data_IF_742506504194
#
_entry.id   IF_742506504194
#
_cell.length_a   1.000
_cell.length_b   1.000
_cell.length_c   1.000
_cell.angle_alpha   90.00
_cell.angle_beta   90.00
_cell.angle_gamma   90.00
#
_symmetry.space_group_name_H-M   'P 1'
#
loop_
_entity.id
_entity.type
_entity.pdbx_description
1 polymer ?
#
# COMPACT_ATOMS: atom_id res chain seq x y z
N UNK A 1 -35.88 -21.97 -7.93
CA UNK A 1 -35.93 -21.09 -7.25
C UNK A 1 -34.66 -19.85 -6.97
N UNK A 2 -33.69 -20.36 -6.97
CA UNK A 2 -32.26 -19.27 -6.75
C UNK A 2 -32.00 -19.38 -8.52
N UNK A 3 -32.03 -19.90 -8.75
CA UNK A 3 -31.45 -19.74 -10.51
C UNK A 3 -32.43 -18.85 -11.48
N UNK A 4 -34.04 -19.01 -10.50
CA UNK A 4 -35.24 -18.47 -11.79
C UNK A 4 -35.09 -16.86 -10.62
N UNK A 5 -34.74 -16.99 -9.59
CA UNK A 5 -34.60 -15.42 -9.11
C UNK A 5 -33.49 -14.35 -9.89
N UNK A 6 -32.27 -15.17 -9.83
CA UNK A 6 -31.24 -14.74 -10.85
C UNK A 6 -31.41 -13.91 -12.13
N UNK A 7 -32.25 -14.96 -12.53
CA UNK A 7 -33.06 -14.74 -14.08
C UNK A 7 -33.41 -13.35 -14.25
N UNK A 8 -34.42 -12.71 -12.70
CA UNK A 8 -35.65 -12.46 -12.84
C UNK A 8 -35.39 -10.56 -12.01
N UNK A 9 -34.20 -10.80 -11.29
CA UNK A 9 -33.31 -9.83 -10.42
C UNK A 9 -32.33 -9.06 -11.57
N UNK A 10 -31.82 -9.72 -12.35
CA UNK A 10 -30.76 -9.25 -13.34
C UNK A 10 -31.03 -8.48 -14.30
N UNK A 11 -32.24 -8.00 -14.22
CA UNK A 11 -33.25 -7.24 -15.11
C UNK A 11 -33.34 -5.46 -14.21
N UNK A 12 -33.23 -5.76 -13.45
CA UNK A 12 -34.03 -3.92 -12.72
C UNK A 12 -33.34 -4.33 -10.69
N UNK A 13 -32.03 -3.07 -10.76
CA UNK A 13 -31.49 -2.75 -10.09
C UNK A 13 -30.71 -3.61 -9.40
N UNK A 14 -29.80 -3.66 -8.64
CA UNK A 14 -29.09 -3.98 -7.27
C UNK A 14 -29.43 -5.04 -6.98
N UNK A 15 -29.61 -6.34 -7.38
CA UNK A 15 -30.22 -7.45 -6.58
C UNK A 15 -30.22 -7.87 -5.44
N UNK A 16 -29.45 -6.71 -4.94
CA UNK A 16 -28.46 -6.84 -3.28
C UNK A 16 -29.26 -5.39 -2.22
N UNK A 17 -29.94 -4.39 -2.59
CA UNK A 17 -30.17 -3.05 -2.53
C UNK A 17 -30.65 -3.02 -1.07
N UNK A 18 -31.37 -4.55 -0.13
CA UNK A 18 -32.16 -4.16 0.73
C UNK A 18 -31.58 -5.52 1.78
N UNK A 19 -30.76 -5.19 3.19
CA UNK A 19 -30.25 -5.77 3.49
C UNK A 19 -31.12 -6.91 4.45
N UNK A 20 -32.56 -7.06 4.22
CA UNK A 20 -33.42 -8.18 4.63
C UNK A 20 -33.39 -8.95 3.66
N UNK A 21 -33.43 -8.59 2.31
CA UNK A 21 -33.36 -9.99 1.53
C UNK A 21 -32.30 -10.75 1.19
N UNK A 22 -31.09 -9.96 1.75
CA UNK A 22 -30.00 -10.92 1.62
C UNK A 22 -29.91 -12.01 2.96
N UNK A 23 -29.94 -11.22 4.54
CA UNK A 23 -29.84 -12.24 5.46
C UNK A 23 -31.31 -13.67 4.93
N UNK A 24 -32.06 -13.41 4.33
CA UNK A 24 -33.14 -14.16 3.29
C UNK A 24 -32.51 -15.45 2.46
N UNK A 25 -31.49 -14.88 1.62
CA UNK A 25 -30.32 -15.65 0.87
C UNK A 25 -29.52 -16.26 1.23
N UNK A 26 -28.52 -15.56 2.31
CA UNK A 26 -27.77 -16.37 3.06
C UNK A 26 -28.75 -17.27 4.07
N UNK A 27 -29.53 -17.06 4.16
CA UNK A 27 -30.43 -18.34 5.89
C UNK A 27 -30.91 -19.36 4.71
N UNK A 28 -31.88 -19.04 3.37
CA UNK A 28 -31.39 -19.76 2.34
C UNK A 28 -30.84 -20.72 2.38
N UNK A 29 -29.86 -20.15 1.55
CA UNK A 29 -28.46 -21.00 1.36
C UNK A 29 -28.19 -21.74 2.05
N UNK A 30 -28.22 -21.43 3.52
CA UNK A 30 -27.46 -21.72 4.67
C UNK A 30 -28.34 -22.82 5.48
N UNK A 31 -29.78 -22.00 5.25
CA UNK A 31 -30.87 -23.11 6.33
C UNK A 31 -31.62 -24.32 5.69
N UNK A 32 -31.50 -24.29 4.38
CA UNK A 32 -32.00 -25.30 3.62
C UNK A 32 -31.23 -27.01 3.65
N UNK A 33 -30.08 -26.45 4.53
CA UNK A 33 -28.80 -27.37 4.76
C UNK A 33 -28.22 -27.68 6.31
N UNK A 34 -28.73 -28.54 6.88
CA UNK A 34 -28.24 -28.75 7.75
C UNK A 34 -26.64 -29.08 7.69
N UNK A 35 -26.43 -28.46 8.97
CA UNK A 35 -24.85 -28.02 9.80
C UNK A 35 -23.80 -28.61 8.92
N UNK A 36 -23.32 -29.26 7.45
CA UNK A 36 -22.07 -30.16 7.31
C UNK A 36 -22.11 -29.99 5.65
N UNK A 37 -23.33 -29.67 4.70
CA UNK A 37 -23.18 -30.09 3.56
C UNK A 37 -24.05 -29.44 2.36
N UNK A 38 -23.80 -28.07 2.24
CA UNK A 38 -23.92 -27.12 0.86
C UNK A 38 -22.67 -26.02 0.92
N UNK A 39 -21.86 -26.00 1.77
CA UNK A 39 -20.74 -24.80 1.11
C UNK A 39 -20.08 -25.28 -0.22
N UNK A 40 -19.83 -26.91 -0.03
CA UNK A 40 -18.99 -27.86 -1.40
C UNK A 40 -19.85 -27.32 -2.53
N UNK A 41 -21.17 -27.54 -2.16
CA UNK A 41 -21.85 -27.16 -3.22
C UNK A 41 -21.92 -25.84 -3.91
N UNK A 42 -21.75 -24.83 -3.06
CA UNK A 42 -21.72 -23.40 -3.19
C UNK A 42 -19.76 -23.22 -4.65
N UNK A 43 -18.88 -24.14 -3.88
CA UNK A 43 -17.38 -24.21 -4.78
C UNK A 43 -17.82 -24.77 -5.70
N UNK A 44 -18.60 -26.28 -5.98
CA UNK A 44 -19.00 -26.70 -7.46
C UNK A 44 -19.84 -25.63 -7.86
N UNK A 45 -20.84 -24.73 -7.43
CA UNK A 45 -21.27 -23.68 -8.52
C UNK A 45 -20.24 -23.31 -9.08
N UNK A 46 -19.54 -22.48 -7.89
CA UNK A 46 -17.98 -21.32 -8.30
C UNK A 46 -16.93 -22.27 -9.92
N UNK A 47 -17.15 -23.63 -9.16
CA UNK A 47 -15.94 -24.66 -10.05
C UNK A 47 -16.43 -24.62 -11.64
N UNK A 48 -17.98 -25.44 -11.33
CA UNK A 48 -18.18 -25.74 -12.79
C UNK A 48 -19.37 -25.52 -13.33
N UNK A 49 -19.61 -24.07 -13.27
CA UNK A 49 -20.98 -23.31 -13.50
C UNK A 49 -20.82 -23.52 -14.78
N UNK A 50 -21.68 -23.64 -15.86
CA UNK A 50 -21.29 -23.53 -17.38
C UNK A 50 -21.77 -22.54 -17.98
N UNK A 51 -22.42 -21.17 -17.03
CA UNK A 51 -22.38 -19.53 -17.57
C UNK A 51 -21.45 -19.17 -16.34
N UNK A 52 -20.73 -17.83 -17.34
CA UNK A 52 -20.04 -16.91 -16.43
C UNK A 52 -20.71 -16.21 -15.60
N UNK A 53 -21.94 -15.70 -15.79
CA UNK A 53 -22.64 -14.84 -14.80
C UNK A 53 -23.24 -16.16 -13.58
N UNK A 54 -23.30 -17.08 -13.16
CA UNK A 54 -23.58 -17.90 -12.37
C UNK A 54 -22.58 -17.83 -11.47
N UNK A 55 -21.38 -18.04 -11.91
CA UNK A 55 -20.23 -18.19 -11.32
C UNK A 55 -19.69 -16.89 -10.73
N UNK A 56 -19.96 -15.79 -11.36
CA UNK A 56 -19.48 -14.34 -10.74
C UNK A 56 -20.66 -14.20 -9.60
N UNK A 57 -22.02 -14.68 -9.76
CA UNK A 57 -23.20 -14.42 -8.34
C UNK A 57 -22.41 -15.20 -7.01
N UNK A 58 -21.82 -16.36 -7.40
CA UNK A 58 -21.47 -17.22 -6.29
C UNK A 58 -19.83 -16.67 -5.54
N UNK A 59 -19.09 -16.13 -6.56
CA UNK A 59 -18.03 -15.44 -5.93
C UNK A 59 -18.56 -14.01 -5.08
N UNK A 60 -19.46 -13.46 -5.56
CA UNK A 60 -20.35 -12.10 -5.35
C UNK A 60 -20.61 -12.27 -3.58
N UNK A 61 -21.41 -13.88 -3.91
CA UNK A 61 -21.95 -14.39 -2.30
C UNK A 61 -20.43 -14.49 -1.00
N UNK A 62 -19.55 -15.44 -1.91
CA UNK A 62 -17.99 -15.64 -1.13
C UNK A 62 -17.42 -14.10 -0.50
N UNK A 63 -17.59 -13.21 -0.86
CA UNK A 63 -17.10 -11.89 -0.91
C UNK A 63 -17.97 -10.96 -0.03
N UNK A 64 -18.90 -11.54 0.03
CA UNK A 64 -19.88 -10.89 1.22
C UNK A 64 -19.78 -11.70 2.53
N UNK A 65 -19.63 -13.27 2.52
CA UNK A 65 -18.89 -14.29 3.69
C UNK A 65 -17.73 -13.59 4.48
N UNK A 66 -16.84 -13.71 3.54
CA UNK A 66 -15.57 -13.48 4.14
C UNK A 66 -15.38 -11.53 4.39
N UNK A 67 -15.98 -10.80 3.84
CA UNK A 67 -16.24 -9.46 4.45
C UNK A 67 -16.88 -9.40 5.67
N UNK A 68 -17.65 -9.92 6.26
CA UNK A 68 -18.52 -9.98 7.52
C UNK A 68 -17.87 -11.09 8.43
N UNK A 69 -16.97 -12.49 8.14
CA UNK A 69 -16.10 -13.45 8.58
C UNK A 69 -14.94 -12.57 9.10
N UNK A 70 -14.57 -11.29 8.38
CA UNK A 70 -13.31 -10.71 8.91
C UNK A 70 -13.50 -9.96 10.50
N UNK A 71 -14.95 -9.43 10.89
CA UNK A 71 -15.28 -9.08 11.66
C UNK A 71 -15.75 -9.91 12.86
N UNK A 72 -15.41 -11.23 12.51
CA UNK A 72 -15.59 -12.17 13.25
C UNK A 72 -15.22 -13.74 13.64
N UNK A 73 -13.75 -13.17 13.26
CA UNK A 73 -12.93 -14.05 13.42
C UNK A 73 -12.33 -14.76 14.55
N UNK A 74 -12.75 -14.31 15.52
CA UNK A 74 -12.39 -15.60 17.26
C UNK A 74 -13.68 -16.18 17.25
N UNK A 75 -15.05 -16.00 16.39
CA UNK A 75 -16.18 -16.99 16.25
C UNK A 75 -16.15 -18.24 14.83
N UNK A 76 -15.03 -19.52 15.89
CA UNK A 76 -14.98 -19.86 15.10
C UNK A 76 -15.94 -21.06 14.18
N UNK A 77 -17.18 -20.80 14.76
CA UNK A 77 -18.63 -21.30 13.93
C UNK A 77 -19.27 -19.98 12.62
N UNK A 78 -19.02 -19.34 12.46
CA UNK A 78 -19.19 -18.44 11.41
C UNK A 78 -18.59 -19.09 9.71
N UNK A 79 -20.07 -18.84 9.43
CA UNK A 79 -19.63 -19.32 7.93
C UNK A 79 -18.21 -19.08 6.84
N UNK A 80 -17.75 -18.41 7.44
CA UNK A 80 -16.60 -17.80 6.53
C UNK A 80 -14.84 -19.16 6.52
N UNK A 81 -14.93 -19.78 7.92
CA UNK A 81 -14.26 -20.83 8.05
C UNK A 81 -14.59 -22.33 7.14
N UNK A 82 -16.01 -23.00 7.18
CA UNK A 82 -16.56 -23.43 6.69
C UNK A 82 -16.52 -23.54 5.18
N UNK A 83 -16.51 -22.17 4.60
CA UNK A 83 -16.22 -21.71 3.36
C UNK A 83 -15.03 -21.90 2.70
N UNK A 84 -13.90 -21.40 3.86
CA UNK A 84 -12.28 -21.62 2.92
C UNK A 84 -12.37 -23.39 3.64
N UNK A 85 -12.60 -24.00 4.61
CA UNK A 85 -12.31 -25.20 4.77
C UNK A 85 -12.73 -26.24 3.26
N UNK A 86 -13.96 -25.82 2.60
CA UNK A 86 -14.22 -26.41 1.35
C UNK A 86 -13.31 -26.35 0.24
N UNK A 87 -13.28 -24.33 0.00
CA UNK A 87 -11.55 -24.55 -0.84
C UNK A 87 -10.90 -25.37 -0.75
N UNK A 88 -10.45 -25.43 0.61
CA UNK A 88 -9.22 -26.63 1.38
C UNK A 88 -9.32 -27.46 0.41
N UNK A 89 -10.76 -28.26 1.17
CA UNK A 89 -10.74 -29.89 0.63
C UNK A 89 -10.86 -29.95 -0.90
N UNK A 90 -11.31 -28.94 -2.01
CA UNK A 90 -10.91 -28.76 -3.16
C UNK A 90 -9.82 -29.33 -3.24
N UNK A 91 -9.94 -30.82 -4.74
CA UNK A 91 -8.64 -30.74 -5.08
C UNK A 91 -7.78 -29.86 -5.10
N UNK A 92 -6.40 -30.07 -4.95
CA UNK A 92 -5.59 -29.02 -5.21
C UNK A 92 -5.84 -28.30 -7.06
N UNK A 93 -5.49 -29.92 -7.76
CA UNK A 93 -5.76 -29.15 -8.96
C UNK A 93 -6.63 -28.75 -9.77
N UNK A 94 -7.62 -28.73 -9.19
CA UNK A 94 -8.98 -27.97 -9.39
C UNK A 94 -9.32 -26.54 -9.72
N UNK A 95 -8.79 -26.22 -8.30
CA UNK A 95 -8.94 -24.36 -7.89
C UNK A 95 -7.86 -24.08 -9.04
N UNK A 96 -6.47 -24.59 -9.00
CA UNK A 96 -5.48 -24.01 -9.41
C UNK A 96 -5.79 -24.01 -10.88
N UNK A 97 -6.42 -24.79 -11.92
CA UNK A 97 -6.72 -25.08 -12.88
C UNK A 97 -7.53 -23.97 -13.28
N UNK A 98 -8.51 -23.98 -12.26
CA UNK A 98 -10.01 -23.02 -12.90
C UNK A 98 -9.32 -21.46 -12.38
N UNK A 99 -8.50 -21.52 -11.73
CA UNK A 99 -8.11 -19.70 -11.27
C UNK A 99 -6.78 -19.35 -13.01
N UNK A 100 -6.49 -20.76 -13.39
CA UNK A 100 -5.64 -20.35 -14.56
C UNK A 100 -6.55 -20.05 -15.08
N UNK A 101 -7.95 -20.83 -15.80
CA UNK A 101 -8.80 -20.83 -16.90
C UNK A 101 -9.06 -19.16 -16.53
N UNK A 102 -9.77 -18.75 -15.50
CA UNK A 102 -10.58 -17.90 -15.33
C UNK A 102 -9.31 -16.48 -15.48
N UNK A 103 -7.83 -16.21 -14.79
CA UNK A 103 -7.20 -15.43 -15.35
C UNK A 103 -6.68 -15.22 -16.33
N UNK A 104 -6.66 -16.22 -17.33
CA UNK A 104 -6.47 -16.01 -19.20
C UNK A 104 -7.68 -15.51 -19.50
N UNK A 105 -8.84 -15.30 -19.10
CA UNK A 105 -10.02 -14.54 -19.62
C UNK A 105 -9.69 -13.28 -19.83
N UNK A 106 -10.22 -12.80 -20.96
CA UNK A 106 -10.51 -11.73 -21.55
C UNK A 106 -11.56 -10.55 -21.37
N UNK A 107 -12.43 -11.18 -20.13
CA UNK A 107 -13.68 -10.85 -19.84
C UNK A 107 -13.99 -10.09 -18.11
N UNK A 108 -14.25 -9.43 -18.42
CA UNK A 108 -13.98 -8.44 -17.25
C UNK A 108 -14.67 -8.76 -16.14
N UNK A 109 -16.45 -9.52 -16.74
CA UNK A 109 -17.42 -9.64 -15.70
C UNK A 109 -16.49 -11.19 -15.11
N UNK A 110 -15.84 -11.74 -15.64
CA UNK A 110 -15.16 -12.72 -14.86
C UNK A 110 -14.28 -12.63 -14.02
N UNK A 111 -13.03 -11.96 -14.36
CA UNK A 111 -11.75 -11.29 -14.36
C UNK A 111 -11.93 -10.39 -12.51
N UNK A 112 -13.09 -9.48 -12.85
CA UNK A 112 -13.33 -8.34 -11.41
C UNK A 112 -13.71 -9.33 -10.23
N UNK A 113 -14.50 -10.34 -10.17
CA UNK A 113 -14.71 -11.05 -9.26
C UNK A 113 -13.93 -11.69 -8.44
N UNK A 114 -12.96 -12.70 -9.47
CA UNK A 114 -11.90 -13.77 -9.37
C UNK A 114 -11.23 -12.75 -8.77
N UNK A 115 -11.00 -11.48 -8.80
CA UNK A 115 -9.71 -11.11 -8.32
C UNK A 115 -10.00 -10.52 -6.96
N UNK A 116 -11.57 -9.95 -7.00
CA UNK A 116 -11.93 -9.57 -5.52
C UNK A 116 -11.74 -10.70 -4.66
N UNK A 117 -12.35 -12.26 -5.10
CA UNK A 117 -11.97 -13.08 -3.94
C UNK A 117 -11.02 -13.09 -4.25
N UNK A 118 -10.10 -13.68 -4.79
CA UNK A 118 -8.37 -13.11 -4.37
C UNK A 118 -7.79 -12.42 -3.33
N UNK A 119 -8.08 -11.19 -3.36
CA UNK A 119 -7.69 -9.77 -2.61
C UNK A 119 -8.74 -10.53 -0.99
N UNK A 120 -10.00 -11.30 -1.22
CA UNK A 120 -10.46 -11.35 0.39
C UNK A 120 -9.71 -12.68 1.00
N UNK A 121 -9.30 -13.97 0.11
CA UNK A 121 -8.73 -15.00 0.37
C UNK A 121 -7.20 -14.04 1.02
N UNK A 122 -6.53 -13.25 0.28
CA UNK A 122 -5.68 -12.38 0.99
C UNK A 122 -5.50 -12.16 2.08
N UNK A 123 -6.67 -11.25 1.98
CA UNK A 123 -6.70 -10.92 3.84
C UNK A 123 -7.38 -11.51 4.64
N UNK A 124 -7.74 -12.81 4.16
CA UNK A 124 -7.54 -13.87 5.98
C UNK A 124 -6.97 -15.08 5.79
N UNK A 125 -6.07 -14.88 5.44
CA UNK A 125 -4.79 -15.58 5.13
C UNK A 125 -3.48 -14.90 6.21
N UNK A 126 -3.63 -13.88 6.80
CA UNK A 126 -3.15 -12.94 7.69
C UNK A 126 -4.37 -12.65 9.14
N UNK A 127 -4.68 -13.85 9.32
CA UNK A 127 -6.17 -13.65 10.32
C UNK A 127 -6.89 -14.94 10.57
N UNK A 128 -7.09 -16.37 10.14
CA UNK A 128 -6.64 -17.80 10.05
C UNK A 128 -6.20 -18.46 8.96
N UNK A 129 -5.98 -19.36 9.66
CA UNK A 129 -5.08 -20.60 9.62
C UNK A 129 -5.66 -20.95 8.46
N UNK A 130 -7.20 -21.59 8.18
CA UNK A 130 -7.65 -21.76 6.85
C UNK A 130 -7.51 -20.96 5.52
N UNK A 131 -7.82 -20.04 6.04
CA UNK A 131 -6.85 -18.40 4.93
C UNK A 131 -5.83 -18.89 4.17
N UNK A 132 -4.82 -19.09 4.99
CA UNK A 132 -3.57 -19.79 4.82
C UNK A 132 -3.27 -20.46 3.72
N UNK A 133 -3.71 -21.60 3.96
CA UNK A 133 -4.01 -22.36 3.74
C UNK A 133 -4.66 -22.69 2.40
N UNK A 134 -6.16 -21.99 1.72
CA UNK A 134 -6.55 -21.59 0.92
C UNK A 134 -5.42 -20.51 -0.57
N UNK A 135 -4.89 -19.64 0.50
CA UNK A 135 -3.98 -18.44 -0.35
C UNK A 135 -2.72 -19.37 -0.31
N UNK A 136 -2.09 -20.29 0.18
CA UNK A 136 -1.18 -21.28 -0.03
C UNK A 136 -0.85 -21.98 -1.50
N UNK A 137 -2.63 -23.09 -1.40
CA UNK A 137 -2.91 -23.04 -3.02
C UNK A 137 -2.95 -22.15 -4.05
N UNK A 138 -3.67 -21.42 -4.09
CA UNK A 138 -3.78 -20.05 -4.95
C UNK A 138 -2.54 -19.28 -5.75
N UNK A 139 -1.38 -19.34 -4.48
CA UNK A 139 -0.13 -18.82 -4.77
C UNK A 139 1.00 -19.87 -4.92
N UNK A 140 0.89 -21.33 -5.34
CA UNK A 140 1.68 -22.11 -5.27
C UNK A 140 2.26 -21.88 -6.81
N UNK A 141 1.57 -21.37 -7.86
CA UNK A 141 2.25 -21.89 -9.19
C UNK A 141 3.17 -20.76 -9.14
N UNK A 142 4.31 -20.84 -10.16
CA UNK A 142 5.51 -19.60 -9.86
C UNK A 142 4.97 -18.20 -11.06
N UNK A 143 3.51 -18.91 -11.98
CA UNK A 143 3.70 -17.88 -12.94
C UNK A 143 3.11 -16.77 -12.96
N UNK A 144 1.36 -16.97 -11.83
CA UNK A 144 0.08 -16.21 -11.19
C UNK A 144 0.47 -14.46 -10.92
N UNK A 145 1.72 -14.93 -10.18
CA UNK A 145 2.12 -13.01 -10.45
C UNK A 145 2.39 -12.30 -11.24
N UNK A 146 3.23 -13.03 -12.14
CA UNK A 146 3.32 -13.41 -13.68
C UNK A 146 2.08 -12.15 -14.57
N UNK A 147 1.26 -13.21 -14.33
CA UNK A 147 -0.16 -13.13 -14.81
C UNK A 147 -0.50 -12.13 -14.50
N UNK A 148 -0.62 -11.50 -12.93
CA UNK A 148 -1.31 -10.47 -12.89
C UNK A 148 -1.14 -9.23 -13.25
N UNK A 149 0.15 -8.87 -13.01
CA UNK A 149 1.01 -8.06 -14.37
C UNK A 149 0.66 -7.44 -15.14
N UNK A 150 -0.14 -8.99 -16.07
CA UNK A 150 -0.22 -8.78 -17.74
C UNK A 150 -1.63 -8.23 -17.65
N UNK A 151 -2.29 -8.26 -16.40
CA UNK A 151 -3.80 -7.70 -15.92
C UNK A 151 -3.38 -6.15 -16.40
N UNK A 152 -2.35 -5.33 -15.76
CA UNK A 152 -2.08 -3.91 -16.04
C UNK A 152 -2.12 -3.78 -17.41
N UNK A 153 -2.28 -4.28 -18.33
CA UNK A 153 -2.53 -3.61 -19.60
C UNK A 153 -4.16 -3.49 -20.06
N UNK A 154 -4.95 -4.52 -19.44
CA UNK A 154 -6.32 -4.59 -19.42
C UNK A 154 -6.83 -3.14 -20.21
N UNK A 155 -8.02 -3.34 -20.91
CA UNK A 155 -8.72 -2.00 -21.55
C UNK A 155 -9.56 -1.66 -20.27
N UNK A 156 -10.29 -2.93 -19.41
CA UNK A 156 -11.08 -2.33 -18.08
C UNK A 156 -10.22 -1.67 -16.73
N UNK A 157 -10.39 -0.80 -16.17
CA UNK A 157 -9.79 -0.06 -15.47
C UNK A 157 -9.89 -0.94 -14.18
N UNK A 158 -10.94 -1.08 -13.96
CA UNK A 158 -11.00 -2.21 -12.38
C UNK A 158 -10.58 -3.24 -12.57
N UNK A 159 -10.00 -3.76 -13.37
CA UNK A 159 -9.13 -5.09 -13.76
C UNK A 159 -7.88 -4.42 -13.35
N UNK A 160 -7.49 -3.44 -13.96
CA UNK A 160 -6.14 -3.01 -13.74
C UNK A 160 -6.10 -2.55 -12.23
N UNK A 161 -7.27 -1.92 -11.29
CA UNK A 161 -7.02 -1.35 -10.10
C UNK A 161 -6.88 -3.01 -9.05
N UNK A 162 -7.84 -3.71 -9.44
CA UNK A 162 -7.70 -4.91 -8.50
C UNK A 162 -6.74 -5.70 -8.88
N UNK A 163 -6.18 -5.64 -9.64
CA UNK A 163 -4.72 -7.08 -9.86
C UNK A 163 -3.31 -6.31 -9.69
N UNK A 164 -3.71 -4.76 -9.14
CA UNK A 164 -2.63 -3.78 -8.41
C UNK A 164 -3.08 -4.13 -7.26
N UNK A 165 -4.05 -3.93 -6.44
CA UNK A 165 -4.29 -4.03 -4.99
C UNK A 165 -4.04 -5.53 -4.64
N UNK A 166 -3.89 -6.56 -5.62
CA UNK A 166 -3.63 -8.16 -5.11
C UNK A 166 -2.19 -8.20 -4.92
N UNK A 167 -1.32 -7.36 -5.96
CA UNK A 167 0.14 -7.45 -6.16
C UNK A 167 0.37 -6.60 -4.85
N UNK A 168 -0.10 -5.40 -4.48
CA UNK A 168 0.25 -4.60 -3.66
C UNK A 168 0.49 -5.56 -2.20
N UNK A 169 -1.14 -6.24 -1.89
CA UNK A 169 -0.95 -7.15 -0.81
C UNK A 169 -0.15 -8.29 -0.42
N UNK A 170 0.01 -8.23 -1.58
CA UNK A 170 0.68 -10.04 -1.39
C UNK A 170 2.74 -9.43 -1.08
N UNK A 171 2.95 -8.37 -1.88
CA UNK A 171 4.88 -7.50 -1.61
C UNK A 171 4.20 -7.12 -0.24
N UNK A 172 3.54 -6.86 0.51
CA UNK A 172 3.36 -6.40 1.72
C UNK A 172 3.37 -7.63 2.56
N UNK A 173 2.62 -8.83 2.52
CA UNK A 173 2.41 -9.86 3.23
C UNK A 173 3.76 -10.70 3.41
N UNK A 174 3.81 -10.71 2.07
CA UNK A 174 5.21 -11.94 2.05
C UNK A 174 6.29 -11.79 2.89
N UNK A 175 6.89 -12.25 4.07
CA UNK A 175 8.41 -12.06 4.55
C UNK A 175 9.50 -12.45 3.52
N UNK A 176 9.26 -13.34 2.74
CA UNK A 176 10.24 -14.27 2.44
C UNK A 176 10.49 -13.70 0.77
N UNK A 177 11.94 -13.32 0.39
CA UNK A 177 11.77 -12.96 -1.29
C UNK A 177 12.20 -14.48 -1.89
N UNK A 178 11.45 -14.45 -2.97
CA UNK A 178 11.11 -15.72 -3.67
C UNK A 178 11.66 -15.34 -5.47
N UNK A 179 11.98 -16.58 -6.24
CA UNK A 179 12.12 -16.22 -7.67
C UNK A 179 11.54 -15.43 -8.53
N UNK A 180 10.23 -15.47 -7.80
CA UNK A 180 8.72 -14.72 -8.49
C UNK A 180 9.02 -13.39 -8.26
N UNK A 181 8.83 -12.75 -7.00
CA UNK A 181 9.64 -11.55 -6.50
C UNK A 181 10.83 -10.88 -7.76
N UNK A 182 11.36 -11.12 -8.39
CA UNK A 182 12.23 -10.90 -9.21
C UNK A 182 11.57 -10.52 -10.54
N UNK A 183 11.23 -11.35 -11.12
CA UNK A 183 10.36 -11.53 -12.46
C UNK A 183 8.84 -10.42 -12.00
N UNK A 184 8.49 -10.30 -11.40
CA UNK A 184 7.52 -9.13 -11.03
C UNK A 184 8.03 -7.65 -11.09
N UNK A 185 9.53 -7.79 -10.48
CA UNK A 185 9.77 -6.01 -10.10
C UNK A 185 10.28 -6.12 -11.68
N UNK A 186 11.15 -6.66 -12.66
CA UNK A 186 11.03 -6.45 -14.01
C UNK A 186 9.73 -5.96 -14.47
N UNK A 187 8.99 -6.64 -14.63
CA UNK A 187 7.58 -6.17 -14.91
C UNK A 187 6.84 -4.86 -14.59
N UNK A 188 7.08 -4.73 -13.45
CA UNK A 188 6.49 -3.09 -12.31
C UNK A 188 7.29 -2.21 -13.12
N UNK A 189 8.93 -2.54 -12.96
CA UNK A 189 9.47 -1.05 -13.77
C UNK A 189 9.42 -1.16 -15.33
N UNK A 190 9.17 -2.59 -16.10
CA UNK A 190 8.73 -2.06 -17.18
C UNK A 190 7.61 -1.50 -17.29
N UNK A 191 6.64 -1.77 -16.64
CA UNK A 191 5.41 -0.77 -16.67
C UNK A 191 5.14 0.72 -16.19
N UNK A 192 5.85 1.13 -15.40
CA UNK A 192 6.29 1.92 -14.96
C UNK A 192 7.07 2.75 -16.08
N UNK A 193 8.05 2.08 -17.16
CA UNK A 193 8.69 2.88 -18.17
C UNK A 193 7.40 3.41 -19.49
N UNK A 194 6.58 2.02 -19.65
CA UNK A 194 5.40 2.37 -20.17
C UNK A 194 4.94 3.67 -19.98
N UNK A 195 4.49 3.94 -18.67
CA UNK A 195 3.45 5.01 -17.95
C UNK A 195 4.05 6.46 -18.61
N UNK A 196 5.44 6.38 -17.79
CA UNK A 196 6.49 7.20 -18.52
C UNK A 196 6.80 7.99 -20.05
N UNK A 197 6.45 6.53 -20.52
CA UNK A 197 6.24 7.23 -22.16
C UNK A 197 5.67 7.72 -22.55
N UNK A 198 4.40 7.05 -21.59
CA UNK A 198 2.51 7.50 -22.46
C UNK A 198 1.77 9.04 -22.26
N UNK A 199 2.80 8.92 -20.79
CA UNK A 199 2.03 9.75 -20.00
C UNK A 199 2.47 11.53 -20.36
N UNK A 200 1.58 12.05 -21.25
CA UNK A 200 1.85 13.48 -21.12
C UNK A 200 1.91 14.53 -19.96
N UNK A 201 2.48 15.49 -19.82
CA UNK A 201 2.55 16.32 -18.53
C UNK A 201 1.33 17.01 -18.49
N UNK A 202 0.57 17.00 -19.42
CA UNK A 202 -0.76 17.35 -19.08
C UNK A 202 -1.45 16.50 -18.35
N UNK A 203 -1.26 15.22 -18.66
CA UNK A 203 -2.20 13.78 -18.62
C UNK A 203 -2.35 13.52 -17.04
N UNK A 204 -0.58 13.44 -17.07
CA UNK A 204 0.03 13.56 -15.80
C UNK A 204 -0.92 15.06 -14.79
N UNK A 205 -0.35 15.82 -14.87
CA UNK A 205 -1.00 17.09 -14.00
C UNK A 205 -2.43 16.62 -13.83
N UNK A 206 -3.73 16.16 -14.27
CA UNK A 206 -4.75 15.70 -14.62
C UNK A 206 -4.74 14.98 -13.86
N UNK A 207 -3.99 13.73 -13.65
CA UNK A 207 -4.03 12.23 -12.19
C UNK A 207 -3.97 12.93 -11.00
N UNK A 208 -3.28 14.18 -10.83
CA UNK A 208 -2.08 14.60 -9.86
C UNK A 208 -3.92 15.70 -9.16
N UNK A 209 -4.65 16.14 -9.94
CA UNK A 209 -5.53 17.41 -9.65
C UNK A 209 -6.36 16.86 -8.26
N UNK A 210 -6.37 18.08 -7.36
CA UNK A 210 -7.07 17.06 -6.10
C UNK A 210 -8.59 17.78 -6.13
N UNK A 211 -9.43 18.39 -7.18
CA UNK A 211 -10.59 17.77 -7.25
C UNK A 211 -10.96 16.80 -7.76
N UNK A 212 -10.03 15.92 -8.61
CA UNK A 212 -9.97 14.75 -8.70
C UNK A 212 -10.11 13.05 -7.91
N UNK A 213 -11.57 12.74 -7.35
CA UNK A 213 -11.57 11.82 -6.08
C UNK A 213 -11.25 10.36 -7.12
N UNK A 214 -11.03 9.63 -6.07
CA UNK A 214 -10.68 8.03 -6.69
C UNK A 214 -12.16 7.36 -7.46
N UNK A 215 -13.43 8.43 -6.84
CA UNK A 215 -14.60 7.36 -7.03
C UNK A 215 -15.05 8.01 -8.64
N UNK A 216 -14.06 9.10 -9.26
CA UNK A 216 -14.51 9.28 -10.69
C UNK A 216 -13.74 9.24 -11.77
N UNK A 217 -14.16 8.12 -12.76
CA UNK A 217 -12.75 7.93 -13.32
C UNK A 217 -13.37 8.26 -14.78
N UNK A 218 -12.97 9.86 -15.13
CA UNK A 218 -12.78 10.22 -16.71
C UNK A 218 -12.14 9.18 -17.25
N UNK A 219 -12.16 8.80 -18.49
CA UNK A 219 -11.27 8.06 -18.83
C UNK A 219 -10.36 9.50 -19.24
N UNK A 220 -8.90 9.12 -19.16
CA UNK A 220 -7.99 10.14 -20.13
C UNK A 220 -7.90 9.62 -21.51
N UNK A 221 -7.95 10.21 -22.52
CA UNK A 221 -7.50 9.93 -23.98
C UNK A 221 -6.24 9.65 -23.94
N UNK A 222 -5.68 7.97 -23.60
CA UNK A 222 -4.72 7.57 -23.61
C UNK A 222 -4.53 6.63 -24.99
N UNK A 223 -3.31 6.63 -24.98
CA UNK A 223 -3.21 5.67 -26.19
C UNK A 223 -3.58 4.24 -26.12
N UNK A 224 -4.30 3.02 -27.31
CA UNK A 224 -4.97 2.17 -27.09
C UNK A 224 -4.21 0.96 -26.19
N UNK A 225 -3.38 1.48 -25.55
CA UNK A 225 -2.84 0.53 -24.40
C UNK A 225 -1.96 0.90 -23.55
N UNK A 226 -2.60 1.88 -22.75
CA UNK A 226 -2.77 2.36 -21.28
C UNK A 226 -4.24 2.77 -20.84
N UNK A 227 -4.49 1.81 -19.57
CA UNK A 227 -5.51 2.14 -18.80
C UNK A 227 -5.31 2.37 -17.15
N UNK A 228 -5.69 4.00 -17.10
CA UNK A 228 -4.88 4.25 -15.52
C UNK A 228 -5.14 5.34 -15.51
N UNK A 229 -5.55 5.39 -14.07
CA UNK A 229 -5.95 6.14 -13.31
C UNK A 229 -5.25 7.10 -12.34
N UNK A 230 -5.76 7.73 -11.17
CA UNK A 230 -5.35 8.12 -9.77
C UNK A 230 -4.80 7.30 -9.32
N UNK A 231 -5.82 6.09 -8.65
CA UNK A 231 -5.51 5.05 -8.17
C UNK A 231 -4.83 3.97 -8.63
N UNK A 232 -4.46 3.93 -9.89
CA UNK A 232 -3.56 2.83 -10.46
C UNK A 232 -1.90 3.88 -9.91
N UNK A 233 -1.84 5.22 -10.14
CA UNK A 233 -0.65 5.40 -9.98
C UNK A 233 -0.59 5.34 -8.16
N UNK A 234 -1.14 5.19 -7.55
CA UNK A 234 -1.25 5.40 -5.82
C UNK A 234 -0.69 4.00 -5.91
N UNK A 235 -1.49 2.70 -6.50
CA UNK A 235 -1.13 1.75 -6.42
C UNK A 235 0.48 1.25 -6.99
N UNK A 236 1.01 1.55 -7.71
CA UNK A 236 2.22 2.15 -8.22
C UNK A 236 3.67 2.19 -7.06
N UNK A 237 2.53 3.22 -6.63
CA UNK A 237 3.89 4.07 -5.49
C UNK A 237 3.73 2.93 -4.58
N UNK A 238 2.55 2.08 -4.18
CA UNK A 238 2.78 1.21 -2.80
C UNK A 238 3.45 0.22 -3.29
N UNK A 239 3.19 -0.76 -4.46
CA UNK A 239 3.83 -1.49 -4.61
C UNK A 239 5.12 -1.89 -4.87
N UNK A 240 5.96 -0.29 -5.45
CA UNK A 240 7.21 -0.41 -5.71
C UNK A 240 7.77 0.16 -4.13
N UNK A 241 7.20 0.97 -3.25
CA UNK A 241 7.75 0.62 -1.76
C UNK A 241 7.84 -0.50 -0.76
N UNK A 242 6.49 -1.24 -1.04
CA UNK A 242 6.53 -2.77 -0.52
C UNK A 242 7.55 -3.89 -1.19
N UNK A 243 7.76 -3.50 -2.45
CA UNK A 243 8.99 -4.19 -3.20
C UNK A 243 10.32 -3.78 -2.58
N UNK A 244 10.76 -2.47 -2.26
CA UNK A 244 11.95 -2.22 -1.83
C UNK A 244 12.37 -2.47 -0.59
N UNK A 245 11.17 -2.32 -0.06
CA UNK A 245 10.94 -3.29 1.96
C UNK A 245 11.25 -4.39 1.83
N UNK A 246 10.74 -5.34 0.84
CA UNK A 246 10.82 -6.80 1.05
C UNK A 246 12.60 -6.88 0.57
N UNK A 247 12.62 -6.38 0.03
CA UNK A 247 14.34 -6.54 -0.70
C UNK A 247 15.34 -6.63 0.48
N UNK A 248 14.87 -5.28 1.01
CA UNK A 248 16.15 -4.76 2.31
C UNK A 248 16.21 -5.72 3.49
N UNK A 249 14.97 -6.38 3.66
CA UNK A 249 14.43 -7.32 4.73
C UNK A 249 15.09 -8.43 4.83
N UNK A 250 15.76 -9.23 3.25
CA UNK A 250 16.12 -10.13 3.29
C UNK A 250 17.29 -10.04 2.44
N UNK A 251 18.83 -9.14 2.25
CA UNK A 251 20.10 -8.89 1.21
C UNK A 251 20.45 -10.58 0.94
N UNK A 252 20.69 -11.20 2.00
CA UNK A 252 21.28 -12.71 1.63
C UNK A 252 20.68 -13.48 1.06
N UNK A 253 19.31 -14.02 0.81
CA UNK A 253 18.38 -15.21 -0.05
C UNK A 253 18.61 -15.09 -1.31
N UNK A 254 19.25 -13.87 -2.08
CA UNK A 254 18.95 -13.75 -3.71
C UNK A 254 20.35 -13.22 -4.02
N UNK A 255 21.14 -14.53 -4.54
CA UNK A 255 22.56 -14.27 -5.41
C UNK A 255 22.08 -13.54 -6.58
N UNK A 256 20.85 -13.54 -7.06
CA UNK A 256 20.74 -12.72 -8.64
C UNK A 256 20.32 -10.73 -8.11
N UNK A 257 20.24 -11.04 -6.78
CA UNK A 257 20.00 -9.60 -6.46
C UNK A 257 20.64 -8.71 -6.87
N UNK A 258 22.36 -8.66 -6.58
CA UNK A 258 23.05 -7.46 -7.09
C UNK A 258 23.06 -7.26 -8.57
N UNK A 259 22.97 -8.37 -9.84
CA UNK A 259 22.51 -8.18 -10.95
C UNK A 259 21.24 -7.88 -11.52
N UNK A 260 20.11 -8.04 -10.78
CA UNK A 260 19.27 -7.64 -10.96
C UNK A 260 19.19 -5.91 -10.70
N UNK A 261 19.90 -5.57 -9.54
CA UNK A 261 19.87 -4.43 -8.93
C UNK A 261 20.50 -3.62 -9.87
N UNK A 262 21.55 -3.83 -10.44
CA UNK A 262 22.58 -3.27 -11.20
C UNK A 262 21.68 -3.18 -12.80
N UNK A 263 21.43 -4.34 -13.10
CA UNK A 263 20.63 -4.45 -14.73
C UNK A 263 19.32 -3.82 -15.11
N UNK A 264 18.84 -3.39 -13.75
CA UNK A 264 17.03 -3.12 -13.91
C UNK A 264 16.87 -2.08 -12.99
N UNK A 265 17.50 -1.95 -11.67
CA UNK A 265 16.68 -0.80 -10.68
C UNK A 265 18.03 0.52 -11.12
N UNK A 266 18.92 0.01 -11.35
CA UNK A 266 20.07 1.23 -10.98
C UNK A 266 19.72 2.24 -12.76
N UNK A 267 19.43 1.28 -14.25
CA UNK A 267 19.26 2.10 -14.64
C UNK A 267 18.21 3.46 -14.77
N UNK A 268 16.84 2.54 -14.92
CA UNK A 268 15.59 2.90 -13.86
C UNK A 268 15.82 4.42 -12.94
N UNK A 269 16.82 4.25 -12.23
CA UNK A 269 16.51 5.33 -11.43
C UNK A 269 17.68 6.17 -11.98
N UNK A 270 18.33 5.93 -12.34
CA UNK A 270 19.36 7.03 -12.64
C UNK A 270 18.81 8.05 -14.44
N UNK A 271 17.57 7.11 -15.10
CA UNK A 271 16.79 7.71 -15.65
C UNK A 271 15.99 8.67 -14.55
N UNK A 272 15.73 8.72 -13.56
CA UNK A 272 15.26 9.94 -12.98
C UNK A 272 15.84 10.84 -12.49
N UNK A 273 17.55 10.99 -12.06
CA UNK A 273 18.69 11.61 -11.37
C UNK A 273 18.81 12.69 -12.38
N UNK A 274 18.50 12.70 -14.16
CA UNK A 274 18.31 14.17 -14.70
C UNK A 274 17.12 15.08 -14.20
N UNK A 275 16.42 14.62 -13.26
CA UNK A 275 15.45 15.06 -12.50
C UNK A 275 15.27 15.95 -11.36
N UNK A 276 16.08 15.34 -11.21
CA UNK A 276 16.44 15.04 -9.18
C UNK A 276 17.52 15.92 -8.51
N UNK A 277 17.56 16.97 -9.23
CA UNK A 277 18.11 18.26 -8.36
C UNK A 277 17.66 18.80 -7.31
N UNK A 278 16.41 18.83 -6.87
CA UNK A 278 15.39 18.67 -5.49
C UNK A 278 15.11 17.82 -5.29
N UNK A 279 14.41 17.40 -4.42
CA UNK A 279 13.18 16.17 -3.93
C UNK A 279 12.01 16.90 -3.88
N UNK A 280 11.53 17.54 -3.84
CA UNK A 280 10.28 18.81 -3.78
C UNK A 280 9.35 18.13 -4.87
N UNK A 281 9.92 17.81 -5.96
CA UNK A 281 9.36 17.43 -7.18
C UNK A 281 8.47 16.07 -7.31
N UNK A 282 9.58 15.32 -6.30
CA UNK A 282 9.00 14.21 -5.92
C UNK A 282 8.05 13.91 -5.01
N UNK A 283 8.34 14.70 -3.69
CA UNK A 283 7.04 14.92 -2.76
C UNK A 283 5.78 15.22 -3.28
N UNK A 284 6.14 16.29 -3.60
CA UNK A 284 4.63 17.37 -4.50
C UNK A 284 4.18 15.66 -5.27
N UNK A 285 4.47 15.23 -6.13
CA UNK A 285 3.82 14.14 -6.87
C UNK A 285 3.34 12.96 -5.80
N UNK A 286 4.78 13.19 -4.94
CA UNK A 286 3.75 11.56 -3.93
C UNK A 286 2.17 12.25 -2.99
N UNK A 287 2.43 13.35 -2.36
CA UNK A 287 1.59 14.00 -1.72
C UNK A 287 0.15 14.26 -2.74
N UNK A 288 0.34 14.51 -3.88
CA UNK A 288 -0.61 14.83 -4.76
C UNK A 288 -1.12 13.56 -5.37
N UNK A 289 -0.67 12.07 -5.33
CA UNK A 289 -1.76 11.12 -5.47
C UNK A 289 -1.85 10.04 -4.38
N UNK A 290 -1.41 10.47 -3.10
CA UNK A 290 -1.25 9.49 -2.16
C UNK A 290 -2.06 10.52 -1.10
N UNK A 291 -2.13 11.65 -0.40
CA UNK A 291 -2.32 12.67 -0.13
C UNK A 291 -4.16 12.91 -0.09
N UNK A 292 -4.50 11.98 -1.14
CA UNK A 292 -6.34 12.03 -0.97
C UNK A 292 -6.70 11.63 0.20
N UNK A 293 -5.71 10.14 0.66
CA UNK A 293 -6.25 9.31 1.95
C UNK A 293 -5.73 9.37 2.76
N UNK A 294 -5.75 9.31 4.19
CA UNK A 294 -5.08 9.64 4.75
C UNK A 294 -4.02 8.24 5.66
N UNK A 295 -4.56 7.43 5.62
CA UNK A 295 -4.87 6.02 6.26
C UNK A 295 -3.73 5.39 4.74
N UNK A 296 -3.92 6.27 3.84
CA UNK A 296 -2.75 5.26 2.43
C UNK A 296 -1.20 6.45 2.71
N UNK A 297 -1.52 7.53 2.97
CA UNK A 297 -0.46 8.58 2.89
C UNK A 297 -0.10 8.36 4.73
N UNK A 298 -0.55 7.92 5.55
CA UNK A 298 0.19 6.70 6.72
C UNK A 298 0.76 5.85 6.47
N UNK A 299 0.30 5.13 5.92
CA UNK A 299 1.44 3.54 5.45
C UNK A 299 2.24 3.51 5.09
N UNK A 300 2.27 4.55 3.60
CA UNK A 300 3.34 4.61 3.02
C UNK A 300 4.06 5.47 3.91
N UNK A 301 4.33 6.22 4.62
CA UNK A 301 4.93 6.85 5.52
C UNK A 301 5.99 5.81 6.29
N UNK A 302 4.99 5.11 7.10
CA UNK A 302 5.10 3.45 7.79
C UNK A 302 6.38 2.97 6.91
N UNK A 303 6.14 2.50 5.82
CA UNK A 303 6.74 1.36 4.92
C UNK A 303 7.52 1.75 4.70
N UNK A 304 8.09 3.32 4.33
CA UNK A 304 9.30 4.04 3.78
C UNK A 304 10.52 4.22 5.15
N UNK A 305 9.72 4.13 6.82
CA UNK A 305 10.51 4.37 7.77
C UNK A 305 10.83 2.82 8.24
N UNK A 306 9.94 1.96 8.09
CA UNK A 306 10.48 0.55 7.83
C UNK A 306 11.54 0.05 7.34
N UNK A 307 11.66 0.58 5.97
CA UNK A 307 13.12 0.49 5.19
C UNK A 307 14.48 1.10 5.42
N UNK A 308 13.99 2.01 6.51
CA UNK A 308 15.36 2.92 6.33
C UNK A 308 15.53 2.18 8.08
N UNK A 309 14.89 1.70 8.90
CA UNK A 309 15.61 0.95 9.91
C UNK A 309 15.83 -0.54 9.45
N UNK A 310 15.75 -0.39 8.70
CA UNK A 310 16.15 -1.98 8.35
C UNK A 310 17.54 -1.89 7.47
N UNK A 311 17.82 -0.77 6.98
CA UNK A 311 19.23 -0.50 6.55
C UNK A 311 19.78 -0.19 7.54
N UNK A 312 19.69 0.67 8.68
CA UNK A 312 19.84 1.16 9.94
C UNK A 312 20.99 -0.36 10.76
N UNK A 313 19.95 -1.01 10.63
CA UNK A 313 20.28 -2.39 11.31
C UNK A 313 21.17 -3.42 10.38
N UNK A 314 21.37 -3.49 9.48
CA UNK A 314 22.55 -4.07 8.37
C UNK A 314 23.49 -3.41 8.48
N UNK A 315 23.50 -1.87 8.83
CA UNK A 315 24.94 -0.77 8.72
C UNK A 315 25.42 -1.15 10.13
N UNK A 316 24.38 -1.57 11.08
CA UNK A 316 25.12 -1.43 12.65
C UNK A 316 26.32 -2.92 12.92
N UNK A 317 25.82 -4.13 11.97
CA UNK A 317 26.26 -5.13 11.80
C UNK A 317 27.59 -5.53 11.42
N UNK A 318 27.76 -4.70 10.03
CA UNK A 318 29.20 -4.84 9.98
C UNK A 318 30.74 -4.61 10.21
N UNK A 319 29.94 -3.64 11.47
CA UNK A 319 31.12 -2.69 12.28
C UNK A 319 31.33 -4.17 13.48
N UNK A 320 30.89 -5.23 13.63
CA UNK A 320 31.71 -5.77 14.02
C UNK A 320 31.38 -7.17 13.72
N UNK A 321 32.02 -7.56 12.52
CA UNK A 321 32.56 -8.68 12.03
C UNK A 321 33.44 -8.95 10.84
N UNK A 322 34.24 -7.27 11.07
CA UNK A 322 35.23 -7.15 10.59
C UNK A 322 36.75 -8.03 10.34
N UNK A 323 36.20 -9.42 10.51
CA UNK A 323 37.66 -10.18 10.56
C UNK A 323 37.47 -11.27 9.78
N UNK A 324 36.94 -10.95 8.77
CA UNK A 324 36.92 -12.23 7.03
C UNK A 324 36.66 -11.18 6.29
N UNK A 325 36.70 -11.48 4.80
CA UNK A 325 36.22 -10.43 3.94
C UNK A 325 35.62 -11.37 3.20
N UNK A 326 34.17 -11.69 3.77
CA UNK A 326 33.00 -12.21 2.65
C UNK A 326 32.98 -11.25 1.76
N UNK A 327 32.73 -11.18 0.37
CA UNK A 327 32.29 -10.59 -1.18
C UNK A 327 30.85 -10.66 -0.54
N UNK A 328 29.67 -10.44 0.09
CA UNK A 328 28.44 -10.69 -0.44
C UNK A 328 27.67 -9.81 0.03
N UNK A 329 27.74 -9.15 1.14
CA UNK A 329 26.78 -8.16 2.22
C UNK A 329 26.39 -6.93 2.05
N UNK A 330 27.85 -6.42 1.14
CA UNK A 330 27.67 -4.21 1.68
C UNK A 330 27.04 -3.84 0.55
N UNK A 331 26.51 -4.57 -0.89
CA UNK A 331 26.38 -3.41 -1.94
C UNK A 331 24.91 -3.09 -1.59
N UNK A 332 24.04 -3.64 -1.36
CA UNK A 332 22.55 -3.34 -1.27
C UNK A 332 22.53 -1.75 -0.37
N UNK A 333 22.98 -1.82 0.35
CA UNK A 333 22.46 -0.08 1.23
C UNK A 333 23.20 0.79 0.03
N UNK A 334 24.30 0.84 -0.41
CA UNK A 334 25.12 1.45 -1.21
C UNK A 334 24.17 1.87 -2.99
N UNK A 335 23.75 0.49 -3.27
CA UNK A 335 23.43 0.77 -4.33
C UNK A 335 21.70 1.26 -4.68
N UNK A 336 21.38 0.92 -3.30
CA UNK A 336 19.71 1.88 -3.38
C UNK A 336 19.78 2.90 -2.82
N UNK A 337 20.83 3.39 -2.66
CA UNK A 337 20.92 4.94 -1.97
C UNK A 337 20.58 5.74 -2.41
N UNK A 338 20.77 5.76 -3.99
CA UNK A 338 20.03 6.52 -4.62
C UNK A 338 18.66 6.88 -4.54
N UNK A 339 17.64 5.81 -4.32
CA UNK A 339 16.46 5.89 -4.13
C UNK A 339 15.86 6.50 -2.70
N UNK A 340 16.67 6.23 -1.93
CA UNK A 340 16.82 5.61 -0.72
C UNK A 340 16.77 7.07 0.00
N UNK A 341 18.20 7.86 -0.56
CA UNK A 341 17.98 9.20 -0.36
C UNK A 341 17.10 10.16 -1.14
N UNK A 342 16.14 9.79 -1.88
CA UNK A 342 14.70 10.58 -2.45
C UNK A 342 13.88 10.77 -1.98
N UNK A 343 13.64 9.48 -1.15
CA UNK A 343 12.53 8.90 -0.29
C UNK A 343 13.00 8.66 0.96
N UNK A 344 13.29 9.90 1.70
CA UNK A 344 13.50 10.00 3.22
C UNK A 344 12.27 10.57 3.99
N UNK A 345 12.23 9.31 5.32
CA UNK A 345 10.98 9.64 6.53
C UNK A 345 11.01 11.11 6.94
N UNK A 346 12.40 11.75 6.97
CA UNK A 346 12.10 13.20 7.28
C UNK A 346 12.03 14.47 6.62
N UNK A 347 11.69 13.88 5.06
CA UNK A 347 11.74 14.92 3.79
C UNK A 347 10.02 15.08 3.96
N UNK A 348 9.60 13.21 4.01
CA UNK A 348 7.95 12.78 3.91
C UNK A 348 7.55 13.59 4.73
N UNK A 349 7.78 13.32 5.95
CA UNK A 349 7.23 13.55 7.15
C UNK A 349 7.29 15.58 7.46
N UNK A 350 8.28 16.00 7.03
CA UNK A 350 8.01 17.51 6.86
C UNK A 350 7.84 18.21 5.82
N UNK A 351 7.32 17.21 4.55
CA UNK A 351 6.37 17.90 3.77
C UNK A 351 4.59 17.67 4.06
N UNK A 352 4.94 16.38 4.50
CA UNK A 352 3.17 16.17 4.83
C UNK A 352 2.97 17.25 6.16
N UNK A 353 3.71 17.43 7.06
CA UNK A 353 3.32 19.21 8.20
C UNK A 353 3.26 20.44 6.87
N UNK A 354 4.01 20.49 6.11
CA UNK A 354 4.06 21.89 5.55
C UNK A 354 2.35 21.66 4.74
N UNK A 355 2.36 20.61 3.96
CA UNK A 355 1.20 20.33 3.24
C UNK A 355 -0.33 20.47 3.99
N UNK A 356 0.00 20.22 5.09
CA UNK A 356 -1.57 20.25 6.09
C UNK A 356 -0.78 21.84 6.96
N UNK A 357 -0.29 22.68 6.40
CA UNK A 357 -0.60 23.91 7.00
C UNK A 357 -0.03 24.45 8.19
N UNK A 358 1.25 22.68 8.72
CA UNK A 358 2.05 23.06 10.48
C UNK A 358 0.39 23.22 11.11
N UNK A 359 -0.82 22.21 10.68
CA UNK A 359 -1.93 22.56 11.50
C UNK A 359 -1.54 21.70 12.89
N UNK A 360 -1.29 21.82 14.04
CA UNK A 360 -1.18 20.57 15.20
C UNK A 360 -2.68 19.80 15.09
N UNK A 361 -4.10 20.86 14.99
CA UNK A 361 -4.80 20.13 15.46
C UNK A 361 -5.33 18.86 14.84
N UNK A 362 -4.54 18.91 13.63
CA UNK A 362 -5.13 17.94 12.43
C UNK A 362 -4.10 16.63 12.67
N UNK A 363 -2.88 16.89 13.21
CA UNK A 363 -1.99 15.82 13.64
C UNK A 363 -2.64 14.98 14.56
N UNK A 364 -3.30 16.06 15.79
CA UNK A 364 -4.23 15.44 17.03
C UNK A 364 -4.97 14.42 16.30
N UNK A 365 -6.04 15.00 15.39
CA UNK A 365 -7.08 14.15 14.30
C UNK A 365 -6.52 12.83 14.47
N UNK A 366 -5.51 13.03 13.63
CA UNK A 366 -5.07 11.62 12.62
C UNK A 366 -4.71 11.22 13.82
N UNK A 367 -4.15 11.27 15.17
CA UNK A 367 -3.56 10.15 16.24
C UNK A 367 -4.74 9.80 16.88
N UNK A 368 -6.09 10.82 17.23
CA UNK A 368 -7.49 10.35 17.80
C UNK A 368 -8.24 8.90 16.85
N UNK A 369 -7.97 9.10 15.46
CA UNK A 369 -8.22 8.57 14.71
C UNK A 369 -8.39 6.86 14.42
N UNK A 370 -8.87 6.05 14.70
CA UNK A 370 -8.89 4.85 14.79
C UNK A 370 -9.23 4.53 12.97
N UNK A 371 -9.24 5.27 12.34
CA UNK A 371 -8.79 4.62 10.63
C UNK A 371 -7.80 5.23 10.56
N UNK A 372 -7.11 5.59 11.05
CA UNK A 372 -4.87 5.92 10.92
C UNK A 372 -4.54 4.89 11.71
N UNK A 373 -3.20 4.21 11.37
CA UNK A 373 -2.59 4.34 12.02
C UNK A 373 -1.23 5.21 12.33
N UNK A 374 -1.65 6.53 13.00
CA UNK A 374 -0.64 7.53 13.06
C UNK A 374 0.32 7.48 14.13
N UNK A 375 -1.00 7.28 15.06
CA UNK A 375 -0.51 6.67 16.62
C UNK A 375 1.06 5.57 16.73
N UNK A 376 0.88 4.42 15.81
CA UNK A 376 2.16 3.49 15.47
C UNK A 376 2.85 4.22 14.34
N UNK A 377 2.83 4.96 13.49
CA UNK A 377 3.93 5.79 12.51
C UNK A 377 4.73 6.63 13.53
N UNK A 378 4.11 7.97 13.97
CA UNK A 378 4.46 9.01 15.06
C UNK A 378 5.10 8.28 16.02
N UNK A 379 4.91 7.68 16.70
CA UNK A 379 5.91 6.62 18.00
C UNK A 379 7.12 6.32 17.58
N UNK A 380 6.69 5.39 16.12
CA UNK A 380 8.34 5.03 15.31
C UNK A 380 8.93 5.81 15.12
N UNK A 381 8.37 6.88 14.50
CA UNK A 381 8.76 8.05 13.55
C UNK A 381 9.80 8.87 14.75
N UNK A 382 9.57 8.94 15.62
CA UNK A 382 9.86 10.03 17.11
C UNK A 382 11.17 9.52 17.32
N UNK A 383 11.16 8.03 17.36
CA UNK A 383 12.16 7.20 17.70
C UNK A 383 13.70 6.76 16.64
N UNK A 384 13.01 7.48 15.46
CA UNK A 384 13.71 7.77 14.58
C UNK A 384 14.69 8.93 14.38
N UNK A 385 13.79 9.92 14.68
CA UNK A 385 14.43 11.41 14.67
C UNK A 385 15.31 12.07 15.66
N UNK A 386 14.73 10.78 16.67
CA UNK A 386 16.12 10.92 17.84
C UNK A 386 17.51 10.39 17.78
N UNK A 387 17.47 9.07 16.70
CA UNK A 387 18.24 8.73 16.31
C UNK A 387 19.89 9.33 15.21
N UNK A 388 18.92 9.87 14.38
CA UNK A 388 19.29 10.98 13.66
C UNK A 388 18.97 12.38 13.49
N UNK A 389 19.06 13.44 14.50
CA UNK A 389 18.57 14.67 14.65
C UNK A 389 19.20 15.72 13.51
N UNK A 390 20.24 15.71 13.13
CA UNK A 390 21.32 16.47 12.33
C UNK A 390 20.49 16.31 10.53
N UNK A 391 19.96 15.29 10.59
CA UNK A 391 19.18 14.27 9.48
C UNK A 391 17.82 15.30 9.22
N UNK A 392 16.97 15.19 10.33
CA UNK A 392 15.98 15.87 10.44
C UNK A 392 16.03 17.42 9.68
N UNK A 393 17.04 17.90 10.95
CA UNK A 393 16.78 19.78 10.77
C UNK A 393 17.51 19.43 9.18
N UNK A 394 18.41 18.93 8.37
CA UNK A 394 18.74 18.99 7.02
C UNK A 394 17.38 19.04 6.29
N UNK A 395 16.50 18.20 6.84
CA UNK A 395 15.33 18.09 5.88
C UNK A 395 14.29 18.84 6.11
N UNK A 396 14.40 19.70 7.22
CA UNK A 396 13.11 21.09 7.35
C UNK A 396 13.93 21.92 6.56
N UNK A 397 15.48 22.57 6.67
CA UNK A 397 15.61 23.49 5.80
C UNK A 397 15.74 23.05 3.99
N UNK A 398 15.57 21.60 3.67
CA UNK A 398 15.40 21.46 2.53
C UNK A 398 14.21 21.44 1.92
N UNK A 399 13.22 21.68 3.12
CA UNK A 399 11.69 20.98 2.56
C UNK A 399 11.29 22.66 2.07
N UNK A 400 11.98 23.60 3.40
CA UNK A 400 10.95 24.94 3.70
C UNK A 400 12.02 25.94 3.04
N UNK A 401 12.69 25.56 2.35
CA UNK A 401 13.90 27.08 2.31
C UNK A 401 13.22 27.70 0.82
N UNK A 402 12.49 27.51 0.10
CA UNK A 402 12.29 27.27 -1.17
C UNK A 402 11.30 28.54 -1.35
N UNK A 403 10.42 28.70 -0.23
CA UNK A 403 9.38 29.95 -0.11
C UNK A 403 9.99 31.29 -0.16
N UNK A 404 11.41 31.56 0.51
CA UNK A 404 11.69 33.03 0.91
C UNK A 404 12.28 33.23 -0.76
N UNK A 405 12.62 32.76 -2.03
CA UNK A 405 12.98 32.99 -3.11
C UNK A 405 11.73 33.32 -4.07
N UNK A 406 11.20 33.50 -4.36
CA UNK A 406 10.07 33.57 -5.45
C UNK A 406 9.19 35.05 -4.95
N UNK A 407 8.76 35.68 -4.29
CA UNK A 407 8.25 37.25 -4.17
C UNK A 407 9.55 37.88 -4.36
N UNK A 408 9.90 38.17 -5.52
CA UNK A 408 10.39 39.44 -6.14
C UNK A 408 10.00 40.48 -5.67
N UNK A 409 9.49 41.19 -4.50
CA UNK A 409 9.37 42.33 -3.89
C UNK A 409 10.43 42.94 -3.03
N UNK A 410 10.74 44.11 -3.79
CA UNK A 410 11.98 45.16 -2.90
C UNK A 410 11.16 45.71 -2.21
N UNK A 411 10.91 45.37 -0.99
CA UNK A 411 10.32 46.08 0.04
C UNK A 411 11.31 45.76 1.70
N UNK A 412 12.01 47.04 1.36
CA UNK A 412 12.96 47.01 2.30
C UNK A 412 12.05 47.54 3.98
N UNK A 413 11.70 46.12 4.97
CA UNK A 413 11.12 46.88 5.81
C UNK A 413 11.84 45.49 6.56
N UNK A 414 13.66 46.39 7.99
CA UNK A 414 14.01 44.84 8.90
C UNK A 414 13.29 44.70 9.89
N UNK A 415 12.46 44.09 10.26
CA UNK A 415 11.84 43.16 10.53
C UNK A 415 12.49 41.65 10.85
N UNK A 416 13.74 41.66 11.59
CA UNK A 416 14.06 40.32 11.39
C UNK A 416 13.35 39.09 12.40
N UNK A 417 11.95 38.84 11.89
CA UNK A 417 11.47 38.01 12.83
C UNK A 417 11.89 36.23 12.41
N UNK A 418 13.24 36.19 12.60
CA UNK A 418 13.60 34.31 12.30
C UNK A 418 12.61 33.31 13.06
N UNK A 419 11.73 33.25 11.55
CA UNK A 419 11.19 31.89 11.63
C UNK A 419 11.48 31.22 10.91
N UNK A 420 12.71 30.88 11.39
CA UNK A 420 12.96 29.04 10.83
C UNK A 420 12.35 28.54 10.53
N UNK A 421 12.15 27.76 10.11
CA UNK A 421 11.37 26.25 9.54
C UNK A 421 11.72 25.61 10.57
N UNK A 422 12.74 25.72 11.69
CA UNK A 422 12.91 25.03 12.50
C UNK A 422 12.35 25.21 14.18
N UNK A 423 12.19 26.15 14.13
CA UNK A 423 10.93 26.89 14.78
C UNK A 423 9.77 27.04 14.91
N UNK A 424 9.30 26.84 13.83
CA UNK A 424 8.13 26.47 13.67
C UNK A 424 7.52 25.06 13.50
N UNK A 425 8.43 23.81 13.18
CA UNK A 425 8.43 22.63 13.41
C UNK A 425 8.32 22.64 15.03
N UNK A 426 9.31 23.16 15.79
CA UNK A 426 9.44 22.76 17.00
C UNK A 426 7.74 23.67 17.71
N UNK A 427 7.53 24.36 17.59
CA UNK A 427 6.31 25.12 17.94
C UNK A 427 4.86 24.02 17.62
N UNK A 428 4.95 23.58 16.65
CA UNK A 428 3.79 22.24 16.30
C UNK A 428 4.21 21.09 17.37
N UNK A 429 5.48 20.81 17.08
CA UNK A 429 5.38 19.55 18.66
C UNK A 429 5.31 19.95 19.68
N UNK A 430 5.55 21.15 20.09
CA UNK A 430 5.15 21.74 21.89
C UNK A 430 3.75 21.69 21.86
N UNK A 431 3.03 22.30 20.69
CA UNK A 431 1.40 22.24 20.31
C UNK A 431 1.26 20.75 21.09
N UNK A 432 1.61 20.09 19.89
CA UNK A 432 0.83 18.41 20.04
C UNK A 432 1.41 17.58 21.33
N UNK A 433 2.19 18.03 22.28
CA UNK A 433 3.30 17.65 23.23
C UNK A 433 1.87 18.11 24.47
N UNK A 434 1.75 19.66 24.44
CA UNK A 434 0.68 20.14 25.38
C UNK A 434 -0.48 19.12 25.17
N UNK A 435 -1.28 19.34 24.19
CA UNK A 435 -2.56 18.00 24.28
C UNK A 435 -2.06 16.81 24.78
N UNK A 436 -1.36 15.77 24.30
CA UNK A 436 -0.98 14.58 24.42
C UNK A 436 -1.27 14.40 25.85
N UNK A 437 -0.50 15.39 26.52
CA UNK A 437 -0.56 15.30 27.84
C UNK A 437 -1.68 15.86 28.78
N UNK A 438 -2.79 16.46 27.89
CA UNK A 438 -3.89 17.06 29.02
C UNK A 438 -5.01 15.73 29.28
N UNK A 439 -5.64 15.95 30.37
CA UNK A 439 -6.59 15.38 30.65
C UNK A 439 -7.95 14.65 29.64
N UNK A 440 -7.67 15.63 28.67
CA UNK A 440 -8.25 15.29 27.06
C UNK A 440 -8.18 14.14 26.24
N UNK A 441 -7.22 14.01 26.33
CA UNK A 441 -6.43 13.30 25.22
C UNK A 441 -7.49 11.46 25.25
N UNK A 442 -7.49 10.89 24.43
CA UNK A 442 -8.34 9.84 24.89
C UNK A 442 -8.28 8.38 25.56
N UNK A 443 -6.59 9.04 25.24
CA UNK A 443 -5.54 7.17 25.37
C UNK A 443 -4.05 7.65 26.44
N UNK A 444 -3.79 6.64 27.12
CA UNK A 444 -2.88 6.80 28.14
C UNK A 444 -1.61 7.29 27.17
N UNK A 445 -1.68 8.37 26.56
CA UNK A 445 -0.04 8.60 25.71
C UNK A 445 1.46 9.25 26.31
N UNK A 446 1.39 8.43 27.93
CA UNK A 446 2.49 8.56 28.69
C UNK A 446 3.80 8.79 27.76
N UNK A 447 3.97 7.72 27.01
CA UNK A 447 5.10 7.53 26.33
C UNK A 447 5.42 8.40 24.86
N UNK A 448 4.18 8.23 24.35
CA UNK A 448 4.38 9.35 23.36
C UNK A 448 4.16 10.77 23.46
N UNK A 449 4.07 11.34 24.65
CA UNK A 449 4.89 12.93 25.16
C UNK A 449 5.78 13.02 25.75
N UNK A 450 6.44 11.92 26.21
CA UNK A 450 7.70 11.46 26.81
C UNK A 450 8.93 11.28 25.61
N UNK A 451 8.05 10.93 24.74
CA UNK A 451 8.79 10.82 23.43
C UNK A 451 9.12 12.51 23.03
N UNK A 452 8.28 13.02 22.12
CA UNK A 452 7.98 14.07 21.84
C UNK A 452 8.64 15.07 22.41
N UNK A 453 8.78 15.36 23.99
CA UNK A 453 9.58 15.81 24.21
C UNK A 453 11.41 15.71 24.33
N UNK A 454 11.53 14.44 24.17
CA UNK A 454 12.47 13.58 24.29
C UNK A 454 13.99 14.55 22.82
N UNK A 455 12.91 14.12 21.60
CA UNK A 455 13.07 14.51 20.54
C UNK A 455 13.04 16.40 20.30
N UNK A 456 12.42 17.33 21.10
CA UNK A 456 12.78 18.96 21.07
C UNK A 456 13.72 18.96 21.93
N UNK A 457 14.13 18.27 22.99
CA UNK A 457 15.19 18.46 23.46
C UNK A 457 17.02 17.94 22.54
N UNK A 458 16.60 17.12 21.61
CA UNK A 458 17.66 16.37 20.89
C UNK A 458 17.37 17.39 19.69
N UNK A 459 16.26 17.58 19.31
CA UNK A 459 16.97 19.04 18.42
C UNK A 459 17.30 20.06 18.53
N UNK A 460 16.91 20.75 19.90
CA UNK A 460 18.00 21.80 20.41
C UNK A 460 19.30 21.55 20.83
N UNK A 461 19.85 20.68 21.17
CA UNK A 461 21.15 20.55 21.62
C UNK A 461 22.18 19.55 20.09
N UNK A 462 21.14 19.37 18.85
CA UNK A 462 21.41 19.29 17.47
C UNK A 462 21.72 20.94 17.22
N UNK A 463 21.43 21.45 17.45
CA UNK A 463 21.22 22.62 16.40
C UNK A 463 22.67 23.50 17.60
N UNK A 464 23.23 23.35 18.59
CA UNK A 464 24.26 24.02 19.21
C UNK A 464 25.66 23.26 18.86
N UNK A 465 25.65 21.87 18.44
CA UNK A 465 27.00 21.48 18.33
C UNK A 465 26.93 21.87 16.37
#
# INVERSE_FOLDING_TARGET
MIREWISNAAITLDPFDSFLQWEQCIHLLLTQTTKDTNLDAVIDAVMCCPTPEAGVFYLDVCHRIYKDGRKHIDDHSHPVYGLLSSFSRTSNGSLQEWLKQRLQSTDEKQLVPTLVWMIDVLKLSTMADEGAEVWAMVSCDQHWLSVLIDLWYHPHITVVRRSMELVHRWMAQQKNVQLQDVDAIKKLMSYIDLCKRTLSPSQLARLQDHDRTDFFYQPIALPSSLTLDRECLNWLIQIVVASIRKLVQQPDEIHQLPTLLETTLYPFMASFEGSLSSPRPLLEFISNICGSNDQVMIQLQLDVLEIHFCLDQHAGNDEFTATTPSLSASSLPTLLSPLISQINPHTLFVYFLYRTGMDHELVIDLLMSDETDMLLYLTRYLKYVERHPHDFITAIEQVLADEGSNYGGDDDDDDDDDDDGISTVLGLLYQVWVVVRSDVFPYNASVLARRIYSVMECLKQALIE
#
